data_IF_768765746264
#
_entry.id   IF_768765746264
#
_cell.length_a   1.000
_cell.length_b   1.000
_cell.length_c   1.000
_cell.angle_alpha   90.00
_cell.angle_beta   90.00
_cell.angle_gamma   90.00
#
_symmetry.space_group_name_H-M   'P 1'
#
loop_
_entity.id
_entity.type
_entity.pdbx_description
1 polymer ?
#
# COMPACT_ATOMS: atom_id res chain seq x y z
N UNK A 1 -30.76 44.26 17.28
CA UNK A 1 -29.54 43.67 16.37
C UNK A 1 -29.04 42.79 17.03
N UNK A 2 -29.15 41.24 16.23
CA UNK A 2 -28.57 40.06 16.50
C UNK A 2 -27.83 39.64 17.69
N UNK A 3 -27.66 39.25 18.20
CA UNK A 3 -26.60 38.56 19.64
C UNK A 3 -26.22 37.51 18.36
N UNK A 4 -24.84 37.37 18.31
CA UNK A 4 -24.53 36.31 17.87
C UNK A 4 -24.29 35.12 18.08
N UNK A 5 -24.70 34.47 18.60
CA UNK A 5 -24.48 32.78 19.53
C UNK A 5 -23.35 32.24 18.16
N UNK A 6 -22.26 32.10 18.81
CA UNK A 6 -20.74 31.65 18.34
C UNK A 6 -20.98 30.52 19.30
N UNK A 7 -21.91 29.26 18.86
CA UNK A 7 -21.81 28.12 19.43
C UNK A 7 -20.67 27.43 19.42
N UNK A 8 -19.62 27.11 20.47
CA UNK A 8 -18.34 26.54 20.44
C UNK A 8 -19.12 25.00 20.45
N UNK A 9 -18.32 24.45 19.23
CA UNK A 9 -18.69 23.29 19.00
C UNK A 9 -18.05 22.30 20.37
N UNK A 10 -18.82 21.18 20.74
CA UNK A 10 -18.91 20.56 21.77
C UNK A 10 -17.47 19.98 21.10
N UNK A 11 -16.26 19.40 22.16
CA UNK A 11 -15.14 18.82 21.87
C UNK A 11 -15.13 17.29 20.65
N UNK A 12 -16.30 16.53 21.56
CA UNK A 12 -16.75 15.55 21.10
C UNK A 12 -17.36 15.55 19.82
N UNK A 13 -18.16 16.72 19.28
CA UNK A 13 -18.44 17.10 17.64
C UNK A 13 -17.29 17.03 16.54
N UNK A 14 -16.23 17.87 17.36
CA UNK A 14 -14.87 17.95 16.87
C UNK A 14 -14.06 17.22 16.67
N UNK A 15 -14.29 15.98 17.62
CA UNK A 15 -13.39 15.09 16.80
C UNK A 15 -13.79 14.05 15.76
N UNK A 16 -15.22 13.57 16.05
CA UNK A 16 -16.09 12.44 15.44
C UNK A 16 -15.87 13.12 13.93
N UNK A 17 -16.04 14.84 13.98
CA UNK A 17 -15.28 15.29 12.49
C UNK A 17 -14.57 15.77 11.90
N UNK A 18 -13.21 15.31 12.67
CA UNK A 18 -12.02 15.10 12.15
C UNK A 18 -11.66 13.26 11.99
N UNK A 19 -12.17 12.57 13.00
CA UNK A 19 -12.24 10.76 12.62
C UNK A 19 -13.21 10.44 11.22
N UNK A 20 -14.19 11.40 11.04
CA UNK A 20 -14.81 10.89 9.37
C UNK A 20 -13.57 11.84 8.58
N UNK A 21 -13.03 12.54 8.61
CA UNK A 21 -11.83 13.24 7.47
C UNK A 21 -10.92 12.20 7.48
N UNK A 22 -10.49 11.66 8.58
CA UNK A 22 -9.49 10.87 8.73
C UNK A 22 -9.44 9.73 7.91
N UNK A 23 -10.93 8.83 8.25
CA UNK A 23 -11.46 7.57 7.89
C UNK A 23 -11.86 7.83 6.06
N UNK A 24 -12.08 8.54 5.70
CA UNK A 24 -12.12 9.23 4.49
C UNK A 24 -10.76 8.98 3.28
N UNK A 25 -9.87 9.50 4.47
CA UNK A 25 -8.38 9.25 3.68
C UNK A 25 -7.62 7.63 3.83
N UNK A 26 -8.42 7.19 5.26
CA UNK A 26 -7.97 5.65 5.18
C UNK A 26 -8.90 5.00 3.76
N UNK A 27 -10.10 5.45 3.56
CA UNK A 27 -10.36 4.89 2.25
C UNK A 27 -9.34 5.24 0.83
N UNK A 28 -9.45 6.15 0.65
CA UNK A 28 -8.58 6.48 -0.12
C UNK A 28 -7.05 6.03 -0.36
N UNK A 29 -6.39 6.02 0.94
CA UNK A 29 -5.22 5.11 0.82
C UNK A 29 -5.74 3.64 0.46
N UNK A 30 -6.82 2.69 1.12
CA UNK A 30 -7.31 1.51 0.47
C UNK A 30 -6.80 1.60 -0.97
N UNK A 31 -7.71 2.37 -1.44
CA UNK A 31 -7.85 2.23 -3.08
C UNK A 31 -6.90 2.87 -3.67
N UNK A 32 -4.95 3.09 -3.57
CA UNK A 32 -4.19 3.16 -3.97
C UNK A 32 -3.70 1.84 -3.80
N UNK A 33 -3.90 1.22 -2.47
CA UNK A 33 -2.98 0.04 -2.30
C UNK A 33 -3.56 -0.69 -3.46
N UNK A 34 -4.86 -0.90 -3.62
CA UNK A 34 -5.43 -1.89 -4.38
C UNK A 34 -4.86 -1.55 -5.57
N UNK A 35 -5.14 -0.14 -6.08
CA UNK A 35 -4.15 0.21 -7.70
C UNK A 35 -2.49 -0.22 -7.71
N UNK A 36 -2.23 -0.19 -6.63
CA UNK A 36 -0.54 0.03 -6.70
C UNK A 36 -0.51 -1.75 -6.63
N UNK A 37 -0.64 -2.55 -6.29
CA UNK A 37 -1.63 -4.14 -5.94
C UNK A 37 -1.26 -4.17 -7.73
N UNK A 38 -2.28 -3.74 -8.14
CA UNK A 38 -2.41 -4.20 -9.72
C UNK A 38 -1.73 -4.05 -10.81
N UNK A 39 -0.45 -2.57 -10.02
CA UNK A 39 0.82 -2.35 -10.89
C UNK A 39 1.64 -3.36 -10.83
N UNK A 40 2.01 -3.76 -9.50
CA UNK A 40 2.91 -4.58 -9.21
C UNK A 40 2.52 -5.85 -9.73
N UNK A 41 1.51 -6.48 -10.13
CA UNK A 41 1.44 -7.82 -10.87
C UNK A 41 1.38 -7.45 -12.51
N UNK A 42 1.39 -6.52 -12.39
CA UNK A 42 1.13 -5.63 -13.70
C UNK A 42 3.08 -5.90 -14.62
N UNK A 43 3.48 -5.51 -13.59
CA UNK A 43 5.59 -5.49 -13.76
C UNK A 43 5.40 -7.26 -13.95
N UNK A 44 5.28 -7.54 -12.83
CA UNK A 44 5.44 -9.26 -12.26
C UNK A 44 5.23 -10.25 -13.88
N UNK A 45 4.31 -9.96 -14.59
CA UNK A 45 3.55 -10.66 -15.53
C UNK A 45 4.08 -9.92 -16.43
N UNK A 46 4.58 -8.79 -17.49
CA UNK A 46 5.31 -8.35 -18.34
C UNK A 46 6.75 -9.16 -18.27
N UNK A 47 7.64 -9.00 -17.36
CA UNK A 47 8.91 -9.20 -16.69
C UNK A 47 9.00 -10.99 -16.79
N UNK A 48 7.77 -11.57 -16.38
CA UNK A 48 7.93 -12.92 -16.75
C UNK A 48 8.18 -13.35 -18.24
N UNK A 49 7.25 -12.43 -19.17
CA UNK A 49 7.02 -12.75 -20.55
C UNK A 49 8.52 -12.71 -21.14
N UNK A 50 9.16 -11.54 -20.63
CA UNK A 50 10.60 -11.12 -21.27
C UNK A 50 11.26 -12.44 -20.93
N UNK A 51 11.46 -12.93 -20.15
CA UNK A 51 12.01 -13.91 -19.29
C UNK A 51 11.85 -15.49 -19.41
N UNK A 52 10.84 -15.73 -20.35
CA UNK A 52 10.42 -16.98 -20.94
C UNK A 52 12.02 -18.07 -21.17
N UNK A 53 11.78 -18.85 -20.92
CA UNK A 53 13.20 -20.24 -21.04
C UNK A 53 13.26 -20.40 -22.21
N UNK A 54 14.98 -20.49 -22.41
CA UNK A 54 14.91 -20.83 -24.13
C UNK A 54 14.27 -22.41 -24.23
N UNK A 55 14.04 -22.54 -25.51
CA UNK A 55 13.18 -23.77 -26.19
C UNK A 55 14.72 -24.91 -25.09
N UNK A 56 14.22 -25.76 -24.75
CA UNK A 56 14.70 -27.32 -24.69
C UNK A 56 15.29 -27.54 -25.27
N UNK A 57 16.61 -27.42 -25.39
CA UNK A 57 17.31 -28.31 -27.04
C UNK A 57 17.47 -29.89 -26.64
N UNK A 58 17.14 -30.67 -25.76
CA UNK A 58 17.04 -31.50 -25.50
C UNK A 58 16.21 -32.72 -26.72
N UNK A 59 15.02 -32.44 -26.45
CA UNK A 59 14.25 -33.23 -27.27
C UNK A 59 14.84 -33.37 -28.98
N UNK A 60 14.74 -34.54 -29.08
CA UNK A 60 15.56 -34.85 -31.19
C UNK A 60 14.27 -34.16 -31.61
N UNK A 61 13.15 -33.57 -31.77
CA UNK A 61 12.48 -33.65 -32.45
C UNK A 61 12.30 -31.89 -32.72
N UNK A 62 12.44 -30.91 -31.46
CA UNK A 62 12.41 -29.68 -31.47
C UNK A 62 14.42 -29.45 -32.69
N UNK A 63 15.30 -30.27 -31.92
CA UNK A 63 16.78 -30.61 -32.42
C UNK A 63 16.49 -30.33 -33.97
N UNK A 64 15.76 -31.45 -34.52
CA UNK A 64 15.59 -31.80 -36.00
C UNK A 64 14.91 -30.44 -36.53
N UNK A 65 14.02 -30.06 -36.34
CA UNK A 65 13.44 -28.81 -36.55
C UNK A 65 14.24 -27.37 -36.59
N UNK A 66 14.61 -26.97 -35.66
CA UNK A 66 16.01 -25.98 -35.76
C UNK A 66 16.74 -26.51 -37.03
N UNK A 67 17.63 -27.66 -36.90
CA UNK A 67 18.40 -28.18 -37.96
C UNK A 67 18.20 -28.25 -39.32
N UNK A 68 16.63 -28.30 -39.42
CA UNK A 68 16.27 -28.52 -40.88
C UNK A 68 15.43 -26.79 -41.51
N UNK A 69 15.56 -26.15 -40.60
CA UNK A 69 15.25 -24.93 -41.05
C UNK A 69 16.45 -23.38 -41.42
N UNK A 70 17.48 -24.41 -40.39
CA UNK A 70 18.67 -23.77 -40.58
C UNK A 70 18.91 -21.83 -40.97
N UNK A 71 18.07 -21.07 -40.48
CA UNK A 71 17.99 -19.56 -40.94
C UNK A 71 18.39 -18.61 -39.77
N UNK A 72 19.53 -17.81 -40.26
CA UNK A 72 19.91 -16.69 -38.85
C UNK A 72 18.37 -16.39 -38.72
N UNK A 73 17.63 -16.27 -39.08
CA UNK A 73 16.02 -15.65 -38.22
C UNK A 73 15.55 -16.75 -37.26
N UNK A 74 15.10 -18.10 -37.63
CA UNK A 74 15.03 -18.78 -36.51
C UNK A 74 16.00 -19.19 -35.75
N UNK A 75 17.20 -19.10 -36.32
CA UNK A 75 18.40 -19.06 -34.81
C UNK A 75 18.19 -18.30 -33.75
N UNK A 76 18.28 -16.59 -34.55
CA UNK A 76 18.23 -15.84 -33.39
C UNK A 76 16.90 -15.66 -32.62
N UNK A 77 15.53 -16.37 -33.50
CA UNK A 77 14.19 -16.55 -32.21
C UNK A 77 14.75 -17.77 -31.85
N UNK A 78 15.30 -18.37 -31.53
CA UNK A 78 15.40 -19.43 -30.60
C UNK A 78 16.35 -19.21 -29.87
N UNK A 79 17.38 -18.55 -29.96
CA UNK A 79 18.17 -17.94 -29.28
C UNK A 79 17.54 -16.89 -28.29
N UNK A 80 16.91 -16.05 -28.97
CA UNK A 80 16.30 -14.79 -28.05
C UNK A 80 15.02 -15.82 -27.15
N UNK A 81 14.60 -17.19 -26.93
CA UNK A 81 12.99 -17.24 -25.94
C UNK A 81 12.60 -17.68 -26.52
N UNK A 82 12.41 -17.44 -27.79
CA UNK A 82 11.22 -17.49 -28.70
C UNK A 82 10.07 -16.21 -28.11
N UNK A 83 10.78 -15.52 -27.98
CA UNK A 83 9.77 -14.08 -27.87
C UNK A 83 9.99 -13.26 -29.38
N UNK A 84 8.41 -13.18 -29.18
CA UNK A 84 8.48 -12.21 -30.65
C UNK A 84 8.89 -10.90 -30.38
N UNK A 85 9.55 -10.02 -31.72
CA UNK A 85 9.71 -8.72 -31.25
C UNK A 85 8.74 -7.70 -31.20
N UNK A 86 7.80 -7.87 -31.60
CA UNK A 86 6.46 -7.40 -31.26
C UNK A 86 6.30 -7.50 -29.37
N UNK A 87 5.75 -8.65 -29.33
CA UNK A 87 5.69 -8.76 -28.04
C UNK A 87 6.25 -8.32 -26.64
N UNK A 88 7.43 -8.54 -27.29
CA UNK A 88 8.82 -8.28 -26.61
C UNK A 88 9.11 -6.12 -26.06
N UNK A 89 8.29 -5.75 -27.45
CA UNK A 89 8.66 -4.09 -27.18
C UNK A 89 7.41 -3.49 -26.07
N UNK A 90 5.99 -4.60 -26.63
CA UNK A 90 5.02 -4.55 -25.84
C UNK A 90 5.21 -4.79 -24.27
N UNK A 91 5.60 -5.32 -24.26
CA UNK A 91 5.96 -6.25 -22.68
C UNK A 91 6.95 -5.14 -21.91
N UNK A 92 8.09 -4.80 -23.12
CA UNK A 92 8.94 -3.75 -22.55
C UNK A 92 8.29 -2.69 -21.84
N UNK A 93 7.71 -2.20 -22.63
CA UNK A 93 6.51 -0.72 -22.49
C UNK A 93 5.51 -1.17 -21.96
N UNK A 94 4.46 -2.14 -21.46
CA UNK A 94 3.64 -2.29 -20.02
C UNK A 94 4.92 -2.29 -18.62
N UNK A 95 6.15 -2.92 -18.99
CA UNK A 95 6.88 -3.51 -17.68
C UNK A 95 7.20 -1.78 -17.07
N UNK A 96 7.53 -0.25 -18.37
CA UNK A 96 7.94 0.48 -17.81
C UNK A 96 6.50 1.33 -17.02
N UNK A 97 5.50 1.42 -18.28
CA UNK A 97 4.45 2.13 -17.48
C UNK A 97 3.96 1.50 -16.02
N UNK A 98 4.01 0.15 -15.91
CA UNK A 98 4.26 -0.27 -14.60
C UNK A 98 5.00 0.49 -13.69
N UNK A 99 5.96 0.53 -13.82
CA UNK A 99 7.13 0.80 -13.06
C UNK A 99 6.78 2.57 -12.40
N UNK A 100 6.10 3.35 -13.89
CA UNK A 100 6.42 4.60 -13.59
C UNK A 100 4.99 5.25 -12.50
N UNK A 101 3.48 3.90 -13.44
CA UNK A 101 2.41 3.94 -12.20
C UNK A 101 2.83 3.85 -10.59
N UNK A 102 3.85 2.84 -10.08
CA UNK A 102 4.17 2.48 -9.17
C UNK A 102 4.74 3.48 -8.60
N UNK A 103 5.40 4.56 -8.68
CA UNK A 103 6.25 5.53 -8.46
C UNK A 103 5.28 6.53 -8.22
N UNK A 104 4.09 6.62 -9.32
CA UNK A 104 3.10 7.59 -9.08
C UNK A 104 2.55 7.20 -8.05
N UNK A 105 2.21 6.48 -7.85
CA UNK A 105 1.55 5.76 -6.72
C UNK A 105 2.36 5.81 -5.43
N UNK A 106 3.47 5.79 -5.19
CA UNK A 106 4.34 5.78 -3.96
C UNK A 106 4.11 7.87 -3.49
N UNK A 107 4.53 8.19 -4.34
CA UNK A 107 4.15 10.05 -4.24
C UNK A 107 2.51 10.20 -3.97
N UNK A 108 1.42 9.57 -4.42
CA UNK A 108 -0.02 9.61 -3.98
C UNK A 108 0.45 9.18 -2.49
N UNK A 109 0.29 7.88 -2.13
CA UNK A 109 0.31 7.35 -1.06
C UNK A 109 1.00 8.13 0.06
N UNK A 110 2.06 8.82 -0.26
CA UNK A 110 2.76 9.70 0.74
C UNK A 110 2.03 10.94 1.53
N UNK A 111 1.40 11.95 0.21
CA UNK A 111 0.45 12.23 0.36
C UNK A 111 -0.62 12.71 1.43
N UNK A 112 -0.91 11.26 0.62
CA UNK A 112 -2.35 10.49 1.59
C UNK A 112 -1.91 10.58 3.40
N UNK A 113 -1.03 10.11 3.47
CA UNK A 113 0.04 9.50 4.71
C UNK A 113 0.10 10.48 5.70
N UNK A 114 0.59 11.94 4.82
CA UNK A 114 0.79 13.16 5.57
C UNK A 114 -0.32 13.98 5.69
N UNK A 115 -1.09 13.88 5.04
CA UNK A 115 -2.97 14.12 5.55
C UNK A 115 -3.38 13.67 6.36
N UNK A 116 -3.35 12.07 6.94
CA UNK A 116 -3.22 11.64 8.17
C UNK A 116 -2.84 11.64 8.92
N UNK A 117 -1.54 12.48 8.97
CA UNK A 117 -0.85 12.78 10.25
C UNK A 117 -1.45 13.84 10.47
N UNK A 118 -1.77 14.81 9.41
CA UNK A 118 -2.24 16.13 10.15
C UNK A 118 -3.44 16.28 10.56
N UNK A 119 -4.58 15.23 10.33
CA UNK A 119 -5.32 14.95 10.86
C UNK A 119 -5.68 14.13 12.08
N UNK A 120 -4.34 13.14 12.55
CA UNK A 120 -3.98 12.97 14.02
C UNK A 120 -3.50 14.21 14.68
N UNK A 121 -2.76 15.08 14.37
CA UNK A 121 -2.28 16.40 15.31
C UNK A 121 -3.43 17.09 15.41
N UNK A 122 -4.68 17.05 14.79
CA UNK A 122 -5.78 18.09 15.04
C UNK A 122 -6.39 17.51 15.80
N UNK A 123 -6.26 16.17 15.72
CA UNK A 123 -7.25 15.01 16.89
C UNK A 123 -6.47 15.12 18.17
N UNK A 124 -4.84 15.21 18.29
CA UNK A 124 -4.35 15.92 19.80
C UNK A 124 -4.68 16.41 20.03
N UNK A 125 -4.36 18.26 19.23
CA UNK A 125 -5.43 19.55 20.02
C UNK A 125 -6.86 19.18 20.26
N UNK A 126 -7.69 18.70 20.01
CA UNK A 126 -9.06 18.50 20.41
C UNK A 126 -9.11 17.61 21.77
N UNK A 127 -8.41 16.25 21.70
CA UNK A 127 -7.86 16.05 23.50
C UNK A 127 -7.67 17.13 24.48
N UNK A 128 -6.53 17.68 23.99
CA UNK A 128 -6.09 18.61 24.78
C UNK A 128 -6.91 19.84 25.22
N UNK A 129 -7.53 19.98 24.44
CA UNK A 129 -8.40 21.30 25.18
C UNK A 129 -10.09 20.58 25.63
N UNK A 130 -10.05 19.39 25.65
CA UNK A 130 -11.22 18.40 26.26
C UNK A 130 -11.10 18.68 27.66
N UNK A 131 -9.76 18.99 28.31
CA UNK A 131 -9.12 19.23 29.60
C UNK A 131 -8.88 17.86 29.79
N UNK A 132 -9.64 16.41 28.91
CA UNK A 132 -8.35 14.78 29.24
C UNK A 132 -7.44 15.15 28.67
N UNK A 133 -7.03 15.05 30.11
CA UNK A 133 -4.99 15.17 30.01
C UNK A 133 -4.73 13.60 30.21
N UNK A 134 -5.09 12.40 29.40
CA UNK A 134 -4.25 11.64 29.00
C UNK A 134 -2.60 11.34 28.95
N UNK A 135 -2.19 11.38 29.89
CA UNK A 135 -0.30 11.20 29.70
C UNK A 135 0.20 10.39 28.77
N UNK A 136 -0.82 9.39 28.81
CA UNK A 136 -0.39 8.00 27.69
C UNK A 136 -0.44 8.09 26.68
N UNK A 137 -1.36 9.34 25.83
CA UNK A 137 -1.68 9.71 24.74
C UNK A 137 -0.21 9.97 24.06
N UNK A 138 0.62 10.87 24.73
CA UNK A 138 1.73 11.14 24.46
C UNK A 138 2.93 10.50 23.85
N UNK A 139 2.85 9.12 24.50
CA UNK A 139 3.98 7.71 24.07
C UNK A 139 3.54 6.76 22.37
N UNK A 140 2.12 7.37 22.11
CA UNK A 140 1.47 6.83 20.97
C UNK A 140 1.97 7.87 19.97
N UNK A 141 2.45 9.14 19.99
CA UNK A 141 2.49 10.07 18.67
C UNK A 141 4.28 10.22 18.62
N UNK A 142 4.85 9.56 19.24
CA UNK A 142 6.39 9.40 19.39
C UNK A 142 7.27 8.72 18.63
N UNK A 143 6.76 7.21 19.02
CA UNK A 143 7.47 6.31 18.39
C UNK A 143 6.91 5.38 17.38
N UNK A 144 7.44 5.26 16.42
CA UNK A 144 6.79 4.55 14.84
C UNK A 144 7.00 3.11 15.24
N UNK A 145 7.67 2.35 16.56
CA UNK A 145 7.82 1.19 16.41
C UNK A 145 7.03 0.47 17.21
N UNK A 146 5.94 0.92 18.11
CA UNK A 146 5.37 0.52 19.26
C UNK A 146 4.31 -0.41 18.41
N UNK A 147 4.58 -1.54 18.78
CA UNK A 147 3.47 -2.87 19.07
C UNK A 147 2.66 -2.68 19.23
N UNK A 148 1.50 -2.03 20.08
CA UNK A 148 0.43 -1.89 20.39
C UNK A 148 -0.68 -2.66 20.24
N UNK A 149 -0.59 -3.59 20.96
CA UNK A 149 -2.09 -4.86 21.42
C UNK A 149 -3.44 -4.23 21.86
N UNK A 150 -4.26 -4.11 21.04
CA UNK A 150 -6.04 -3.53 22.23
C UNK A 150 -6.05 -5.02 22.72
N UNK A 151 -5.57 -5.87 23.85
CA UNK A 151 -5.97 -6.86 24.37
C UNK A 151 -7.33 -6.10 25.38
N UNK A 152 -7.59 -4.73 25.66
CA UNK A 152 -8.20 -5.19 27.21
C UNK A 152 -8.89 -3.24 27.00
N UNK A 153 -10.24 -3.42 25.55
CA UNK A 153 -11.28 -2.70 25.64
C UNK A 153 -12.55 -3.51 25.65
N UNK A 154 -13.38 -3.88 25.99
CA UNK A 154 -14.39 -4.15 26.24
C UNK A 154 -15.37 -3.06 25.70
N UNK A 155 -16.30 -3.49 24.68
CA UNK A 155 -17.82 -2.69 24.26
C UNK A 155 -17.40 -0.90 24.10
N UNK A 156 -17.39 -0.68 23.02
CA UNK A 156 -17.81 0.83 22.81
C UNK A 156 -18.69 1.63 22.70
N UNK A 157 -19.41 1.53 23.99
CA UNK A 157 -20.57 1.61 24.07
C UNK A 157 -20.98 3.31 24.86
N UNK A 158 -19.51 3.82 24.99
CA UNK A 158 -19.66 5.60 25.33
C UNK A 158 -18.12 5.75 24.87
N UNK A 159 -17.68 5.85 23.27
CA UNK A 159 -16.27 6.72 23.47
C UNK A 159 -16.07 8.18 23.93
N UNK A 160 -15.25 8.34 24.51
CA UNK A 160 -14.57 9.81 24.98
C UNK A 160 -13.91 10.44 24.14
N UNK A 161 -13.04 11.26 24.02
CA UNK A 161 -12.47 12.05 22.74
C UNK A 161 -11.10 11.42 22.50
N UNK A 162 -10.25 10.70 23.83
CA UNK A 162 -9.42 10.35 23.79
C UNK A 162 -9.21 8.77 22.99
N UNK A 163 -10.29 8.24 23.08
CA UNK A 163 -10.78 7.00 22.45
C UNK A 163 -10.55 7.17 20.66
N UNK A 164 -11.20 8.08 20.17
CA UNK A 164 -11.45 8.51 19.16
C UNK A 164 -9.40 8.28 18.03
N UNK A 165 -9.15 9.67 19.15
CA UNK A 165 -7.48 10.12 18.90
C UNK A 165 -6.86 8.45 19.02
N UNK A 166 -7.20 7.87 20.20
CA UNK A 166 -6.39 6.49 20.32
C UNK A 166 -6.09 5.35 18.83
N UNK A 167 -7.26 5.07 18.67
CA UNK A 167 -8.01 4.51 17.31
C UNK A 167 -7.05 4.54 16.07
N UNK A 168 -7.42 6.38 15.88
CA UNK A 168 -6.30 7.02 15.10
C UNK A 168 -5.39 6.96 14.61
N UNK A 169 -4.57 6.98 15.96
CA UNK A 169 -3.00 6.52 16.02
C UNK A 169 -2.71 4.93 16.32
N UNK A 170 -3.62 4.06 16.47
CA UNK A 170 -3.39 2.38 15.32
C UNK A 170 -3.25 2.41 14.00
N UNK A 171 -4.62 3.24 13.67
CA UNK A 171 -4.85 3.05 12.35
C UNK A 171 -3.63 3.80 11.48
N UNK A 172 -2.99 5.05 11.84
CA UNK A 172 -2.08 5.59 11.29
C UNK A 172 -0.57 5.08 11.36
N UNK A 173 -0.67 4.77 12.74
CA UNK A 173 0.59 3.62 12.59
C UNK A 173 1.22 2.32 11.74
N UNK A 174 -0.06 1.86 11.52
CA UNK A 174 -0.06 0.54 10.85
C UNK A 174 -0.03 0.71 9.40
N UNK A 175 -0.95 1.91 8.68
CA UNK A 175 -1.05 2.56 7.60
C UNK A 175 0.45 2.83 7.35
N UNK A 176 1.17 3.52 8.00
CA UNK A 176 2.64 4.10 8.22
C UNK A 176 2.85 3.02 7.69
N UNK A 177 3.65 1.96 8.80
CA UNK A 177 4.22 0.50 8.03
C UNK A 177 3.74 0.40 7.34
N UNK A 178 2.74 -0.08 6.66
CA UNK A 178 2.51 -0.86 5.17
C UNK A 178 2.78 0.01 4.32
N UNK A 179 2.68 1.46 4.26
CA UNK A 179 3.52 2.65 3.55
C UNK A 179 4.80 2.36 3.33
N UNK A 180 5.36 2.35 4.55
CA UNK A 180 6.99 1.82 3.98
C UNK A 180 7.44 0.93 3.82
N UNK A 181 6.38 -0.35 4.00
CA UNK A 181 7.17 -1.72 3.14
C UNK A 181 6.55 -1.53 1.60
N UNK A 182 5.72 -0.43 1.28
CA UNK A 182 5.41 -0.34 -0.45
C UNK A 182 6.38 0.44 -1.09
N UNK A 183 7.01 1.49 -0.07
CA UNK A 183 8.43 2.10 -1.04
C UNK A 183 9.33 1.41 -1.01
N UNK A 184 9.99 0.46 -0.14
CA UNK A 184 11.04 -0.66 -0.49
C UNK A 184 10.62 -1.54 -1.04
N UNK A 185 9.33 -1.92 -1.19
CA UNK A 185 9.29 -2.88 -2.41
C UNK A 185 9.49 -2.33 -4.17
N UNK A 186 8.64 -0.98 -4.21
CA UNK A 186 9.20 -0.30 -5.31
C UNK A 186 10.46 -0.05 -5.31
N UNK A 187 11.36 0.48 -4.33
CA UNK A 187 12.47 0.94 -4.37
C UNK A 187 13.23 -0.34 -5.08
N UNK A 188 13.16 -1.28 -4.71
CA UNK A 188 13.81 -2.64 -5.15
C UNK A 188 13.37 -3.07 -6.49
N UNK A 189 12.58 -2.82 -6.56
CA UNK A 189 11.81 -3.36 -8.54
C UNK A 189 13.28 -2.77 -9.30
N UNK A 190 13.71 -3.78 -10.11
CA UNK A 190 14.90 -3.60 -11.04
C UNK A 190 14.26 -4.50 -12.03
N UNK A 191 14.83 -4.64 -13.48
CA UNK A 191 14.84 -5.30 -14.08
C UNK A 191 15.96 -6.52 -14.24
N UNK A 192 16.47 -6.37 -12.89
CA UNK A 192 17.26 -8.14 -12.27
C UNK A 192 16.97 -8.63 -11.23
N UNK A 193 15.75 -7.62 -10.47
CA UNK A 193 14.98 -8.56 -9.81
C UNK A 193 14.28 -9.17 -9.70
N UNK A 194 14.14 -9.70 -10.93
CA UNK A 194 13.02 -11.48 -11.10
C UNK A 194 14.23 -12.21 -11.29
N UNK A 195 15.30 -12.21 -10.77
CA UNK A 195 16.32 -13.23 -11.38
C UNK A 195 16.10 -14.50 -9.04
N UNK A 196 15.63 -13.81 -8.38
CA UNK A 196 15.59 -14.06 -7.38
C UNK A 196 13.70 -14.43 -6.85
N UNK A 197 13.38 -15.59 -6.10
CA UNK A 197 11.95 -15.44 -5.43
C UNK A 197 11.35 -14.53 -4.59
N UNK A 198 12.51 -13.03 -4.40
CA UNK A 198 11.83 -11.81 -3.95
C UNK A 198 10.75 -11.73 -4.85
N UNK A 199 10.46 -11.22 -6.07
CA UNK A 199 8.92 -10.14 -7.04
C UNK A 199 7.86 -10.84 -6.42
N UNK A 200 8.15 -12.73 -6.24
CA UNK A 200 6.82 -12.81 -5.98
C UNK A 200 6.08 -13.14 -4.36
N UNK A 201 7.73 -12.55 -3.56
CA UNK A 201 7.53 -12.25 -2.01
C UNK A 201 7.12 -11.33 -1.72
N UNK A 202 7.41 -9.87 -2.60
CA UNK A 202 6.96 -8.71 -2.68
C UNK A 202 5.35 -8.96 -3.03
N UNK A 203 4.82 -9.42 -4.30
CA UNK A 203 3.77 -9.23 -4.39
C UNK A 203 2.57 -10.25 -3.10
N UNK A 204 2.95 -11.15 -3.14
CA UNK A 204 2.72 -11.67 -1.48
C UNK A 204 2.61 -10.78 -0.14
N UNK A 205 3.39 -9.90 -0.07
CA UNK A 205 3.75 -9.39 1.11
C UNK A 205 2.72 -7.68 0.84
N UNK A 206 2.62 -7.02 -0.75
CA UNK A 206 1.75 -6.74 -0.76
C UNK A 206 0.72 -6.43 -0.75
N UNK A 207 0.07 -7.99 -0.80
CA UNK A 207 -1.81 -8.44 -0.87
C UNK A 207 -1.99 -8.66 0.25
N UNK A 208 -0.66 -9.38 1.42
CA UNK A 208 -1.10 -9.35 2.87
C UNK A 208 -1.60 -8.76 4.00
N UNK A 209 -0.80 -7.52 3.47
CA UNK A 209 -0.72 -6.55 4.63
C UNK A 209 -0.08 -6.75 5.99
N UNK A 210 1.39 -7.54 6.27
CA UNK A 210 1.40 -7.62 7.10
C UNK A 210 1.08 -7.21 8.54
N UNK A 211 1.19 -5.95 8.03
CA UNK A 211 1.18 -4.10 8.84
C UNK A 211 0.08 -4.00 9.50
N UNK A 212 -1.61 -4.31 9.04
CA UNK A 212 -2.11 -3.87 9.00
C UNK A 212 -3.47 -5.24 9.84
N UNK A 213 -4.04 -4.97 10.74
CA UNK A 213 -4.80 -5.65 11.75
C UNK A 213 -6.24 -5.10 10.90
N UNK A 214 -7.24 -6.57 10.54
CA UNK A 214 -8.47 -6.22 9.88
C UNK A 214 -9.22 -6.21 10.98
N UNK A 215 -9.11 -6.69 11.92
CA UNK A 215 -9.92 -6.63 13.26
C UNK A 215 -9.83 -5.38 13.91
N UNK A 216 -8.63 -4.61 13.60
CA UNK A 216 -8.61 -3.05 14.16
C UNK A 216 -9.24 -2.37 12.91
N UNK A 217 -9.03 -2.16 12.22
CA UNK A 217 -9.88 -1.63 10.81
C UNK A 217 -11.25 -1.75 10.98
N UNK A 218 -11.48 -3.16 11.06
CA UNK A 218 -13.07 -3.22 10.93
C UNK A 218 -13.54 -2.11 12.19
N UNK A 219 -13.05 -2.64 13.51
CA UNK A 219 -13.67 -1.43 14.35
C UNK A 219 -13.49 -0.02 14.30
N UNK A 220 -12.58 0.54 13.43
CA UNK A 220 -12.74 1.40 13.06
C UNK A 220 -13.80 1.78 12.28
N UNK A 221 -13.90 1.33 11.03
CA UNK A 221 -14.81 1.75 10.38
C UNK A 221 -16.35 1.75 11.44
N UNK A 222 -16.47 0.85 12.07
CA UNK A 222 -17.79 0.57 12.72
C UNK A 222 -17.67 2.03 13.72
N UNK A 223 -17.46 2.86 14.28
CA UNK A 223 -16.72 3.98 14.89
C UNK A 223 -17.72 5.44 13.58
N UNK A 224 -17.24 4.79 12.60
CA UNK A 224 -18.16 5.83 11.26
C UNK A 224 -19.87 5.85 10.89
N UNK A 225 -20.04 4.60 11.18
CA UNK A 225 -21.49 4.41 10.97
C UNK A 225 -22.24 4.50 11.68
#
# INVERSE_FOLDING_TARGET
MQDGDSREIEPKDKIIKVYSQFMTRVAQFEELVSTGCTLLIGFQQALGFLRRPSIDKTSTLVERIIKTHDSRRILSYVESGCVNCHDCVQNVSKLHKCHLGLEDHIDQAEIVVNELKGLLDDAVLVVQTSGEKDEDLSCYFEDSNLEVTLSDREQFTNLEVADFAAMMAFVYSMLKQDYAMQVRIVSSLSYKSSLSGELETYCKMWSLRPFVDDDIMRKAWELVS
#
